data_IF_735706342128
#
_entry.id   IF_735706342128
#
_cell.length_a   1.000
_cell.length_b   1.000
_cell.length_c   1.000
_cell.angle_alpha   90.00
_cell.angle_beta   90.00
_cell.angle_gamma   90.00
#
_symmetry.space_group_name_H-M   'P 1'
#
loop_
_entity.id
_entity.type
_entity.pdbx_description
1 polymer ?
#
# COMPACT_ATOMS: atom_id res chain seq x y z
N UNK A 1 -5.24 4.93 9.16
CA UNK A 1 -6.25 5.70 9.08
C UNK A 1 -5.35 6.69 8.07
N UNK A 2 -6.54 7.42 7.07
CA UNK A 2 -6.31 8.02 5.58
C UNK A 2 -6.09 8.85 5.66
N UNK A 3 -4.99 10.03 5.53
CA UNK A 3 -4.86 11.46 5.57
C UNK A 3 -4.96 12.14 4.01
N UNK A 4 -6.04 13.05 4.43
CA UNK A 4 -6.21 13.61 3.31
C UNK A 4 -4.89 14.18 2.60
N UNK A 5 -4.70 14.43 1.24
CA UNK A 5 -3.59 14.71 0.04
C UNK A 5 -2.35 13.69 0.49
N UNK A 6 -2.34 12.80 1.19
CA UNK A 6 -1.38 11.85 1.01
C UNK A 6 -1.29 10.93 0.00
N UNK A 7 -0.54 10.37 -0.70
CA UNK A 7 -0.36 9.25 -1.55
C UNK A 7 -0.11 7.92 -0.76
N UNK A 8 -0.94 6.90 -1.28
CA UNK A 8 -0.48 5.62 -0.85
C UNK A 8 -0.46 4.64 -1.89
N UNK A 9 1.14 4.00 -1.12
CA UNK A 9 1.55 3.22 -2.76
C UNK A 9 1.38 1.53 -1.84
N UNK A 10 0.46 1.17 -3.00
CA UNK A 10 0.32 -0.89 -2.76
C UNK A 10 1.15 -1.36 -3.04
N UNK A 11 1.69 -2.37 -2.33
CA UNK A 11 2.34 -3.22 -2.39
C UNK A 11 1.93 -4.67 -2.29
N UNK A 12 1.52 -5.65 -3.44
CA UNK A 12 0.95 -7.08 -3.28
C UNK A 12 -0.48 -6.75 -3.48
N UNK A 13 -1.28 -8.06 -3.15
CA UNK A 13 -2.70 -8.18 -3.38
C UNK A 13 -3.16 -8.05 -1.66
N UNK A 14 -4.22 -7.22 -1.66
CA UNK A 14 -4.94 -6.75 -0.26
C UNK A 14 -5.39 -8.04 -0.31
N UNK A 15 -5.58 -8.47 1.41
CA UNK A 15 -6.04 -9.31 2.70
C UNK A 15 -7.96 -9.45 2.03
N UNK A 16 -8.51 -8.48 2.17
CA UNK A 16 -9.73 -8.23 2.56
C UNK A 16 -10.96 -7.65 1.61
N UNK A 17 -10.10 -6.88 0.88
CA UNK A 17 -11.18 -6.72 -0.35
C UNK A 17 -10.48 -6.19 -1.86
N UNK A 18 -10.87 -6.36 -3.00
CA UNK A 18 -10.27 -5.97 -4.33
C UNK A 18 -9.59 -4.57 -4.22
N UNK A 19 -8.31 -4.03 -4.87
CA UNK A 19 -7.58 -2.70 -5.17
C UNK A 19 -8.77 -1.45 -5.68
N UNK A 20 -10.11 -2.30 -6.16
CA UNK A 20 -10.82 -1.29 -6.66
C UNK A 20 -11.39 -0.44 -5.65
N UNK A 21 -12.11 -0.64 -4.83
CA UNK A 21 -12.64 -0.82 -3.48
C UNK A 21 -11.93 0.20 -2.42
N UNK A 22 -10.40 -0.39 -2.72
CA UNK A 22 -9.07 0.74 -1.68
C UNK A 22 -9.06 1.98 -2.06
N UNK A 23 -9.38 1.86 -3.47
CA UNK A 23 -9.00 3.28 -4.39
C UNK A 23 -10.12 3.93 -4.34
N UNK A 24 -11.03 3.35 -4.41
CA UNK A 24 -12.53 4.15 -4.33
C UNK A 24 -12.54 5.57 -2.37
N UNK A 25 -12.26 4.22 -2.07
CA UNK A 25 -12.26 5.18 -0.55
C UNK A 25 -11.08 5.85 0.14
N UNK A 26 -10.24 5.72 -0.61
CA UNK A 26 -8.57 6.50 -0.44
C UNK A 26 -9.24 7.66 -1.41
N UNK A 27 -9.83 7.53 -2.37
CA UNK A 27 -10.57 9.12 -3.41
C UNK A 27 -11.26 9.71 -2.95
N UNK A 28 -12.15 8.57 -1.74
CA UNK A 28 -13.33 9.44 -1.05
C UNK A 28 -12.91 10.71 0.23
N UNK A 29 -11.86 10.50 0.45
CA UNK A 29 -10.88 10.88 1.58
C UNK A 29 -9.72 12.02 1.09
N UNK A 30 -9.89 12.54 -0.33
CA UNK A 30 -9.22 13.69 -0.93
C UNK A 30 -7.44 12.86 -0.99
N UNK A 31 -7.48 11.46 -0.86
CA UNK A 31 -6.18 11.03 -1.04
C UNK A 31 -6.30 10.28 -2.43
N UNK A 32 -4.64 10.09 -3.11
CA UNK A 32 -4.40 9.22 -3.75
C UNK A 32 -3.96 7.79 -3.82
N UNK A 33 -4.66 6.54 -4.23
CA UNK A 33 -3.41 5.74 -4.55
C UNK A 33 -3.18 5.10 -5.63
N UNK A 34 -2.06 4.71 -5.65
CA UNK A 34 -0.97 4.17 -6.47
C UNK A 34 -0.65 2.94 -6.59
N UNK A 35 -0.38 1.82 -8.07
CA UNK A 35 0.33 0.53 -7.99
C UNK A 35 1.57 0.66 -7.50
N UNK A 36 2.28 -0.04 -6.83
CA UNK A 36 3.62 0.31 -6.44
C UNK A 36 4.24 1.64 -5.50
N UNK A 37 5.46 1.27 -5.25
CA UNK A 37 6.09 3.06 -4.24
C UNK A 37 6.48 3.92 -5.20
N UNK A 38 6.39 4.93 -5.22
CA UNK A 38 6.91 6.04 -5.93
C UNK A 38 7.16 7.36 -5.36
N UNK A 39 8.61 8.21 -5.85
CA UNK A 39 8.73 9.09 -4.61
C UNK A 39 8.14 10.25 -3.90
N UNK A 40 6.55 10.13 -4.46
CA UNK A 40 5.60 11.03 -4.06
C UNK A 40 4.99 10.08 -2.76
N UNK A 41 5.50 8.59 -2.53
CA UNK A 41 4.17 8.11 -1.50
C UNK A 41 4.55 8.31 -0.49
N UNK A 42 3.45 8.62 0.37
CA UNK A 42 3.80 9.30 1.97
C UNK A 42 4.07 8.15 2.52
N UNK A 43 2.53 6.65 2.05
CA UNK A 43 2.20 5.70 3.27
C UNK A 43 2.10 4.79 1.99
N UNK A 44 3.37 3.32 2.66
CA UNK A 44 2.84 2.13 1.58
C UNK A 44 1.92 1.01 2.54
N UNK A 45 1.17 0.74 1.66
CA UNK A 45 0.19 -0.31 2.28
C UNK A 45 0.61 -2.29 1.88
N UNK A 46 0.83 -2.91 2.93
CA UNK A 46 1.64 -4.10 2.18
C UNK A 46 0.40 -5.41 2.04
N UNK A 47 0.18 -5.80 1.28
CA UNK A 47 -0.80 -6.64 1.00
C UNK A 47 -0.46 -8.23 1.55
N UNK A 48 -1.52 -8.72 2.03
CA UNK A 48 -1.06 -10.38 2.71
C UNK A 48 -0.40 -11.33 2.20
N UNK A 49 -0.27 -11.25 0.42
CA UNK A 49 0.55 -12.01 -0.09
C UNK A 49 2.11 -11.69 0.35
N UNK A 50 2.15 -10.47 0.59
CA UNK A 50 3.29 -10.14 0.83
C UNK A 50 3.76 -10.29 2.51
N UNK A 51 2.95 -9.83 3.38
CA UNK A 51 3.12 -10.07 5.00
C UNK A 51 2.98 -11.67 5.08
N UNK A 52 1.88 -12.33 4.53
CA UNK A 52 2.50 -13.75 4.42
C UNK A 52 4.26 -14.36 4.05
N UNK A 53 4.67 -13.74 3.21
CA UNK A 53 6.04 -14.40 2.83
C UNK A 53 7.30 -13.18 3.66
N UNK A 54 6.80 -12.53 4.34
CA UNK A 54 7.50 -11.39 5.06
C UNK A 54 7.68 -12.18 6.69
N UNK A 55 6.99 -13.46 6.72
CA UNK A 55 7.26 -14.24 7.90
C UNK A 55 8.45 -14.48 8.35
N UNK A 56 9.35 -14.47 7.25
CA UNK A 56 10.82 -14.79 7.15
C UNK A 56 11.63 -13.32 7.97
N UNK A 57 10.95 -12.36 7.95
CA UNK A 57 11.69 -11.10 8.75
C UNK A 57 11.26 -10.00 7.96
N UNK A 58 10.94 -8.76 8.04
CA UNK A 58 10.95 -7.58 7.77
C UNK A 58 11.83 -6.85 6.89
N UNK A 59 13.04 -7.41 6.45
CA UNK A 59 13.73 -7.04 5.56
C UNK A 59 13.07 -6.88 4.64
N UNK A 60 12.24 -7.92 3.91
CA UNK A 60 11.95 -8.18 2.00
C UNK A 60 10.46 -7.05 2.31
N UNK A 61 10.15 -6.32 3.19
CA UNK A 61 8.90 -5.27 3.58
C UNK A 61 9.96 -4.13 3.47
N UNK A 62 11.10 -3.58 4.09
CA UNK A 62 12.11 -2.70 3.81
C UNK A 62 12.57 -2.74 2.46
N UNK A 63 12.61 -3.89 2.06
CA UNK A 63 13.35 -3.63 0.22
C UNK A 63 12.07 -3.09 -0.93
N UNK A 64 10.57 -3.86 -0.62
CA UNK A 64 9.75 -3.36 -1.03
C UNK A 64 9.24 -1.76 -0.77
N UNK A 65 9.45 -1.41 0.03
CA UNK A 65 9.18 -0.01 0.49
C UNK A 65 10.31 0.54 0.00
N UNK A 66 11.49 0.34 -0.56
CA UNK A 66 12.58 1.35 -0.85
C UNK A 66 12.87 1.05 -2.85
N UNK A 67 12.21 0.09 -3.44
CA UNK A 67 12.28 -0.38 -4.49
C UNK A 67 11.04 0.72 -5.53
#
# INVERSE_FOLDING_TARGET
MIVPGAVYGVVGALAAFPLRLAAREVERRHAELRRGVTRRTSHVVFGRALLAKAKSGDAEIERRAKA
#
